data_IF_983135859063
#
_entry.id   IF_983135859063
#
_cell.length_a   1.000
_cell.length_b   1.000
_cell.length_c   1.000
_cell.angle_alpha   90.00
_cell.angle_beta   90.00
_cell.angle_gamma   90.00
#
_symmetry.space_group_name_H-M   'P 1'
#
loop_
_entity.id
_entity.type
_entity.pdbx_description
1 polymer ?
#
# COMPACT_ATOMS: atom_id res chain seq x y z
N UNK A 1 -5.39 -10.59 -4.38
CA UNK A 1 -6.60 -10.53 -3.31
C UNK A 1 -6.16 -9.83 -2.12
N UNK A 2 -7.05 -8.95 -1.81
CA UNK A 2 -6.68 -8.21 -0.30
C UNK A 2 -7.75 -8.81 0.55
N UNK A 3 -7.34 -9.21 1.57
CA UNK A 3 -7.91 -10.10 2.56
C UNK A 3 -7.98 -8.65 4.06
N UNK A 4 -8.92 -8.07 4.18
CA UNK A 4 -9.35 -7.15 5.17
C UNK A 4 -8.90 -7.67 6.71
N UNK A 5 -8.66 -7.14 7.51
CA UNK A 5 -7.82 -7.48 8.78
C UNK A 5 -6.85 -8.54 8.96
N UNK A 6 -6.04 -8.48 7.52
CA UNK A 6 -5.02 -9.16 7.96
C UNK A 6 -3.69 -8.42 6.96
N UNK A 7 -2.44 -8.97 7.24
CA UNK A 7 -1.49 -8.60 6.28
C UNK A 7 -1.20 -9.19 5.04
N UNK A 8 -1.15 -8.09 3.90
CA UNK A 8 -1.24 -8.51 2.87
C UNK A 8 0.19 -8.28 1.99
N UNK A 9 0.19 -8.84 0.84
CA UNK A 9 1.68 -8.75 -0.11
C UNK A 9 1.16 -7.76 -1.28
N UNK A 10 1.69 -6.35 -1.00
CA UNK A 10 0.76 -5.41 -1.89
C UNK A 10 1.70 -4.67 -2.97
N UNK A 11 1.91 -4.37 -4.55
CA UNK A 11 2.74 -4.01 -5.39
C UNK A 11 2.38 -2.15 -5.07
N UNK A 12 3.87 -1.91 -5.40
CA UNK A 12 3.93 -0.22 -5.52
C UNK A 12 3.70 0.11 -6.91
N UNK A 13 2.45 0.42 -7.14
CA UNK A 13 2.06 1.02 -8.27
C UNK A 13 1.99 2.20 -8.79
N UNK A 14 2.69 4.04 -7.79
CA UNK A 14 3.05 4.66 -8.20
C UNK A 14 3.19 5.06 -6.86
N UNK A 15 4.39 6.18 -7.31
CA UNK A 15 5.36 7.22 -6.13
C UNK A 15 4.49 8.83 -6.55
N UNK A 16 4.04 9.04 -5.16
CA UNK A 16 3.91 10.28 -5.44
C UNK A 16 5.00 11.24 -4.51
N UNK A 17 5.01 12.84 -4.40
CA UNK A 17 5.68 13.27 -3.63
C UNK A 17 5.50 12.97 -2.29
N UNK A 18 5.36 12.69 -1.27
CA UNK A 18 5.16 12.21 -0.01
C UNK A 18 4.12 11.26 0.15
N UNK A 19 3.66 10.01 -0.59
CA UNK A 19 3.30 8.73 -0.53
C UNK A 19 3.68 7.76 -1.69
N UNK A 20 3.66 6.72 -1.39
CA UNK A 20 2.70 5.60 -2.54
C UNK A 20 1.71 5.54 -2.68
N UNK A 21 1.18 4.52 -3.66
CA UNK A 21 0.10 4.03 -4.21
C UNK A 21 0.74 2.34 -4.32
N UNK A 22 -0.72 1.93 -3.63
CA UNK A 22 -0.51 0.60 -3.50
C UNK A 22 -1.47 -0.15 -4.33
N UNK A 23 -1.68 -1.16 -4.98
CA UNK A 23 -2.41 -1.64 -5.83
C UNK A 23 -3.63 -2.72 -4.93
N UNK A 24 -4.64 -2.11 -4.38
CA UNK A 24 -5.80 -2.55 -3.67
C UNK A 24 -6.69 -3.48 -4.35
N UNK A 25 -6.81 -3.71 -5.58
CA UNK A 25 -7.43 -4.64 -6.00
C UNK A 25 -8.76 -3.97 -6.66
N UNK A 26 -9.72 -4.63 -5.60
CA UNK A 26 -11.33 -4.16 -5.70
C UNK A 26 -11.52 -2.92 -4.58
N UNK A 27 -10.33 -2.86 -3.97
CA UNK A 27 -10.73 -1.23 -3.30
C UNK A 27 -10.26 -0.22 -3.74
N UNK A 28 -9.94 -0.12 -4.77
CA UNK A 28 -9.02 0.74 -5.54
C UNK A 28 -7.33 1.05 -5.15
N UNK A 29 -7.07 2.03 -5.27
CA UNK A 29 -5.12 2.32 -4.90
C UNK A 29 -5.39 2.61 -3.58
N UNK A 30 -4.49 2.20 -2.68
CA UNK A 30 -4.34 2.50 -1.24
C UNK A 30 -2.92 3.54 -1.19
N UNK A 31 -3.79 4.46 -0.58
CA UNK A 31 -2.40 5.16 0.17
C UNK A 31 -1.60 5.05 1.13
N UNK A 32 -0.14 4.99 0.78
CA UNK A 32 0.77 5.01 2.09
C UNK A 32 1.84 6.20 2.53
N UNK A 33 2.03 6.93 3.57
CA UNK A 33 2.82 7.64 3.62
C UNK A 33 4.73 7.44 3.62
N UNK A 34 5.44 8.07 2.70
CA UNK A 34 6.68 7.29 2.36
C UNK A 34 7.49 6.93 3.88
N UNK A 35 7.12 7.53 4.90
CA UNK A 35 7.73 7.22 6.16
C UNK A 35 7.66 5.60 6.93
N UNK A 36 6.39 5.62 6.63
CA UNK A 36 5.57 4.50 6.96
C UNK A 36 6.44 2.90 6.14
N UNK A 37 6.82 3.14 4.74
CA UNK A 37 7.43 2.52 3.70
C UNK A 37 9.48 1.94 4.13
N UNK A 38 9.54 0.82 3.67
CA UNK A 38 10.83 0.61 3.57
C UNK A 38 12.01 1.66 3.26
N UNK A 39 13.08 2.60 3.49
CA UNK A 39 13.80 3.06 3.13
C UNK A 39 14.35 2.55 1.78
N UNK A 40 14.51 3.24 0.13
CA UNK A 40 14.40 2.63 -0.87
C UNK A 40 13.28 2.18 -1.61
N UNK A 41 12.19 2.31 -1.03
CA UNK A 41 10.98 1.62 -1.89
C UNK A 41 10.73 2.05 -3.06
N UNK A 42 10.41 1.17 -3.95
CA UNK A 42 10.51 1.61 -5.62
C UNK A 42 9.03 0.99 -6.52
N UNK A 43 8.58 1.36 -7.11
CA UNK A 43 7.64 1.00 -8.13
C UNK A 43 8.02 0.04 -8.53
N UNK A 44 6.82 -1.15 -8.59
CA UNK A 44 7.25 -2.38 -8.97
C UNK A 44 7.52 -3.11 -7.94
N UNK A 45 7.97 -2.66 -6.58
CA UNK A 45 8.30 -3.64 -5.41
C UNK A 45 7.21 -3.92 -4.68
N UNK A 46 6.88 -5.34 -3.90
CA UNK A 46 5.92 -5.57 -3.44
C UNK A 46 6.35 -5.08 -1.62
N UNK A 47 5.82 -4.74 -0.90
CA UNK A 47 5.60 -4.32 0.51
C UNK A 47 4.43 -4.97 1.52
N UNK A 48 4.53 -5.73 2.71
CA UNK A 48 4.03 -6.10 3.49
C UNK A 48 3.06 -5.33 4.17
N UNK A 49 1.88 -4.67 3.56
CA UNK A 49 1.19 -3.81 4.73
C UNK A 49 -0.35 -4.34 5.53
N UNK A 50 -0.64 -4.55 7.07
CA UNK A 50 -1.74 -4.42 7.19
C UNK A 50 -2.94 -3.54 6.76
N UNK A 51 -3.91 -4.07 6.07
CA UNK A 51 -5.04 -3.56 5.65
C UNK A 51 -6.20 -3.76 6.23
N UNK A 52 -7.04 -2.47 6.63
CA UNK A 52 -7.92 -2.25 7.22
C UNK A 52 -8.91 -1.53 6.77
N UNK A 53 -10.37 -1.37 6.80
CA UNK A 53 -10.99 -0.46 6.32
C UNK A 53 -11.22 0.72 7.43
N UNK A 54 -10.70 1.94 7.21
CA UNK A 54 -11.01 3.33 8.13
C UNK A 54 -12.59 3.09 8.66
N UNK A 55 -12.88 3.36 9.94
CA UNK A 55 -13.79 3.57 10.53
C UNK A 55 -13.93 4.73 10.86
N UNK A 56 -14.46 5.85 9.72
CA UNK A 56 -14.90 7.54 10.38
C UNK A 56 -16.35 7.24 10.32
#
# INVERSE_FOLDING_TARGET
MINIGQINQLDVVEQLKNSFLLEGGRYGDIQIAKNELPQGTKIGQQVKAFVFIDSD
#
